data_IF_278269421793
#
_entry.id   IF_278269421793
#
_cell.length_a   1.000
_cell.length_b   1.000
_cell.length_c   1.000
_cell.angle_alpha   90.00
_cell.angle_beta   90.00
_cell.angle_gamma   90.00
#
_symmetry.space_group_name_H-M   'P 1'
#
loop_
_entity.id
_entity.type
_entity.pdbx_description
1 polymer ?
#
# COMPACT_ATOMS: atom_id res chain seq x y z
N UNK A 1 -34.42 38.74 18.00
CA UNK A 1 -35.86 38.92 18.70
C UNK A 1 -36.59 39.55 17.57
N UNK A 2 -37.72 38.68 17.89
CA UNK A 2 -39.19 38.77 16.99
C UNK A 2 -39.36 37.94 16.48
N UNK A 3 -40.43 36.31 16.75
CA UNK A 3 -41.84 36.86 16.75
C UNK A 3 -42.38 36.65 15.61
N UNK A 4 -43.57 35.79 14.99
CA UNK A 4 -44.87 35.05 16.01
C UNK A 4 -45.59 34.48 14.67
N UNK A 5 -46.81 33.59 15.18
CA UNK A 5 -48.15 33.51 14.34
C UNK A 5 -47.83 32.18 13.47
N UNK A 6 -48.62 31.20 13.38
CA UNK A 6 -50.09 31.02 13.97
C UNK A 6 -50.89 29.77 12.73
N UNK A 7 -51.61 29.26 14.18
CA UNK A 7 -51.79 28.01 12.62
C UNK A 7 -52.47 27.24 12.07
N UNK A 8 -52.74 26.05 11.51
CA UNK A 8 -54.21 26.02 12.34
C UNK A 8 -54.06 23.95 12.63
N UNK A 9 -55.07 24.12 13.20
CA UNK A 9 -55.50 22.49 13.69
C UNK A 9 -56.50 21.87 12.71
N UNK A 10 -55.94 20.44 12.37
CA UNK A 10 -57.46 19.56 11.91
C UNK A 10 -56.75 18.02 12.62
N UNK A 11 -57.27 17.54 13.42
CA UNK A 11 -58.32 17.05 13.82
C UNK A 11 -59.14 16.00 12.63
N UNK A 12 -58.61 14.77 13.52
CA UNK A 12 -59.61 13.68 13.58
C UNK A 12 -59.98 12.84 12.48
N UNK A 13 -59.54 11.62 12.04
CA UNK A 13 -60.43 10.61 11.78
C UNK A 13 -59.78 9.30 12.46
N UNK A 14 -60.06 8.19 12.58
CA UNK A 14 -60.80 7.20 12.78
C UNK A 14 -59.89 5.93 12.80
N UNK A 15 -59.67 5.42 13.84
CA UNK A 15 -59.57 3.94 14.22
C UNK A 15 -59.66 2.75 12.79
N UNK A 16 -59.10 2.07 12.81
CA UNK A 16 -59.18 0.38 12.31
C UNK A 16 -57.96 -0.46 12.50
N UNK A 17 -58.25 -0.84 13.66
CA UNK A 17 -57.43 -2.28 13.85
C UNK A 17 -56.78 -3.23 12.66
N UNK A 18 -55.47 -3.60 12.70
CA UNK A 18 -55.22 -5.14 12.71
C UNK A 18 -53.93 -4.88 12.99
N UNK A 19 -53.65 -6.40 13.97
CA UNK A 19 -52.12 -7.46 14.61
C UNK A 19 -51.68 -7.71 13.96
N UNK A 20 -50.32 -7.18 13.15
CA UNK A 20 -49.33 -8.45 12.74
C UNK A 20 -47.97 -8.84 13.85
N UNK A 21 -48.16 -10.05 13.66
CA UNK A 21 -47.08 -10.56 14.91
C UNK A 21 -45.66 -10.10 14.47
N UNK A 22 -44.81 -9.97 15.49
CA UNK A 22 -43.39 -10.18 15.46
C UNK A 22 -43.11 -11.10 14.97
N UNK A 23 -42.25 -10.51 13.66
CA UNK A 23 -41.35 -11.36 12.90
C UNK A 23 -39.82 -11.30 13.52
N UNK A 24 -39.60 -12.65 14.13
CA UNK A 24 -38.23 -12.86 14.85
C UNK A 24 -37.26 -13.74 13.52
N UNK A 25 -36.38 -12.67 13.18
CA UNK A 25 -35.40 -13.39 11.86
C UNK A 25 -34.37 -13.53 12.78
N UNK A 26 -34.67 -15.43 13.08
CA UNK A 26 -33.32 -15.79 13.03
C UNK A 26 -33.02 -16.81 12.55
N UNK A 27 -31.89 -16.67 11.73
CA UNK A 27 -31.77 -17.60 10.83
C UNK A 27 -30.46 -17.35 9.61
N UNK A 28 -29.30 -17.66 9.70
CA UNK A 28 -28.38 -18.27 8.88
C UNK A 28 -27.60 -16.68 9.01
N UNK A 29 -26.47 -16.33 9.47
CA UNK A 29 -25.38 -15.68 8.69
C UNK A 29 -24.31 -16.57 8.16
N UNK A 30 -24.66 -17.67 7.01
CA UNK A 30 -23.83 -18.51 6.35
C UNK A 30 -23.20 -17.81 5.20
N UNK A 31 -23.23 -16.72 5.36
CA UNK A 31 -22.32 -15.46 4.28
C UNK A 31 -21.02 -17.28 3.62
N UNK A 32 -21.42 -17.79 2.87
CA UNK A 32 -20.24 -18.68 2.14
C UNK A 32 -20.59 -17.67 0.34
N UNK A 33 -19.74 -16.44 0.76
CA UNK A 33 -18.84 -15.39 0.23
C UNK A 33 -17.46 -16.44 -0.55
N UNK A 34 -17.42 -16.41 -2.04
CA UNK A 34 -16.87 -16.95 -2.86
C UNK A 34 -15.09 -17.64 -2.82
N UNK A 35 -15.03 -18.68 -2.93
CA UNK A 35 -13.64 -18.70 -4.14
C UNK A 35 -12.36 -17.61 -4.32
N UNK A 36 -11.77 -17.95 -3.20
CA UNK A 36 -10.21 -17.28 -3.26
C UNK A 36 -10.03 -16.66 -5.06
N UNK A 37 -10.15 -15.79 -5.11
CA UNK A 37 -8.75 -15.12 -5.88
C UNK A 37 -7.68 -14.71 -5.62
N UNK A 38 -6.52 -15.38 -5.72
CA UNK A 38 -5.24 -15.10 -5.22
C UNK A 38 -4.78 -14.04 -6.31
N UNK A 39 -5.49 -12.69 -6.05
CA UNK A 39 -4.38 -12.11 -6.68
C UNK A 39 -3.17 -11.51 -5.43
N UNK A 40 -2.09 -11.99 -5.88
CA UNK A 40 -0.97 -11.94 -5.37
C UNK A 40 -0.68 -10.38 -5.66
N UNK A 41 -1.17 -9.45 -5.38
CA UNK A 41 -1.00 -8.54 -5.12
C UNK A 41 -0.13 -7.88 -4.11
N UNK A 42 1.18 -7.99 -4.26
CA UNK A 42 2.55 -8.07 -3.56
C UNK A 42 2.03 -6.92 -2.34
N UNK A 43 2.78 -6.65 -1.50
CA UNK A 43 2.39 -6.10 0.11
C UNK A 43 3.42 -4.65 -0.34
N UNK A 44 2.77 -3.90 -1.22
CA UNK A 44 3.37 -2.37 -1.62
C UNK A 44 2.96 -1.29 -0.77
N UNK A 45 2.53 -1.44 0.30
CA UNK A 45 2.04 -0.96 1.54
C UNK A 45 2.97 -1.37 2.33
N UNK A 46 3.50 -2.41 2.74
CA UNK A 46 4.80 -2.56 3.61
C UNK A 46 6.64 -2.19 3.13
N UNK A 47 6.62 -2.08 1.90
CA UNK A 47 7.83 -1.95 1.40
C UNK A 47 8.48 -0.41 1.75
N UNK A 48 7.55 0.52 2.45
CA UNK A 48 7.84 2.23 2.70
C UNK A 48 8.53 1.88 3.97
N UNK A 49 8.24 1.14 4.82
CA UNK A 49 8.77 0.65 6.57
C UNK A 49 9.27 -0.48 6.19
N UNK A 50 9.78 -0.69 5.57
CA UNK A 50 10.77 -2.16 5.36
C UNK A 50 11.95 -1.31 5.14
N UNK A 51 12.92 -1.81 6.06
CA UNK A 51 14.35 -1.16 5.85
C UNK A 51 14.85 -2.48 5.20
N UNK A 52 15.61 -2.18 4.25
CA UNK A 52 16.69 -2.69 3.35
C UNK A 52 18.13 -3.56 4.04
N UNK A 53 18.06 -4.88 3.91
CA UNK A 53 18.98 -5.75 4.16
C UNK A 53 20.41 -6.36 3.57
N UNK A 54 20.85 -6.75 4.12
CA UNK A 54 22.29 -7.68 3.43
C UNK A 54 21.28 -8.80 2.57
N UNK A 55 21.83 -9.09 1.67
CA UNK A 55 20.83 -10.27 1.10
C UNK A 55 19.44 -9.95 -0.32
N UNK A 56 19.07 -8.94 0.26
CA UNK A 56 17.90 -8.77 -0.20
C UNK A 56 18.48 -8.40 -1.58
N UNK A 57 16.95 -8.64 -2.23
CA UNK A 57 17.14 -8.16 -3.99
C UNK A 57 16.07 -7.01 -4.26
N UNK A 58 16.80 -5.73 -4.90
CA UNK A 58 15.65 -5.03 -5.27
C UNK A 58 15.87 -4.49 -6.87
N UNK A 59 14.42 -4.04 -7.39
CA UNK A 59 14.70 -3.57 -8.72
C UNK A 59 14.38 -2.38 -8.72
N UNK A 60 15.40 -1.24 -9.46
CA UNK A 60 15.56 0.19 -9.76
C UNK A 60 15.29 0.69 -10.68
N UNK A 61 13.95 1.14 -11.17
CA UNK A 61 13.75 1.69 -11.87
C UNK A 61 14.19 3.12 -12.12
N UNK A 62 15.09 3.67 -13.19
CA UNK A 62 15.75 4.62 -13.30
C UNK A 62 15.14 5.54 -14.47
N UNK A 63 14.47 7.14 -15.37
CA UNK A 63 13.62 7.56 -16.16
C UNK A 63 15.57 7.84 -16.82
N UNK A 64 15.80 7.13 -17.59
CA UNK A 64 16.67 7.31 -18.68
C UNK A 64 18.14 6.30 -18.94
N UNK A 65 17.63 5.33 -17.75
CA UNK A 65 18.68 4.57 -17.00
C UNK A 65 18.38 3.05 -17.00
N UNK A 66 18.11 2.83 -18.24
CA UNK A 66 17.23 0.99 -18.82
C UNK A 66 18.68 0.23 -18.46
N UNK A 67 19.71 0.35 -18.24
CA UNK A 67 20.56 -0.81 -17.93
C UNK A 67 20.38 -0.93 -16.47
N UNK A 68 20.02 -0.38 -15.38
CA UNK A 68 19.52 -0.31 -14.19
C UNK A 68 18.32 -1.21 -13.81
N UNK A 69 17.66 -1.07 -14.47
CA UNK A 69 16.02 -0.82 -14.76
C UNK A 69 16.16 -2.54 -15.12
N UNK A 70 16.83 -2.73 -16.58
CA UNK A 70 16.71 -4.64 -16.93
C UNK A 70 17.20 -5.39 -15.89
N UNK A 71 17.85 -5.24 -15.15
CA UNK A 71 17.99 -6.74 -14.06
C UNK A 71 17.74 -5.97 -12.48
N UNK A 72 17.53 -6.87 -11.62
CA UNK A 72 17.09 -7.10 -9.89
C UNK A 72 18.62 -6.92 -9.84
N UNK A 73 18.98 -6.21 -8.37
CA UNK A 73 20.51 -5.89 -7.82
C UNK A 73 20.25 -6.50 -6.57
N UNK A 74 21.07 -7.52 -6.29
CA UNK A 74 21.24 -8.02 -4.80
C UNK A 74 22.34 -7.08 -4.10
N UNK A 75 21.90 -6.62 -2.67
CA UNK A 75 22.33 -6.23 -1.66
C UNK A 75 23.58 -7.15 -1.02
N UNK A 76 24.79 -6.20 -0.81
CA UNK A 76 25.82 -7.56 -0.66
C UNK A 76 26.11 -7.35 0.80
N UNK A 77 26.32 -8.41 1.26
CA UNK A 77 26.96 -8.82 2.54
C UNK A 77 27.17 -7.71 3.54
N UNK A 78 27.73 -6.72 2.79
CA UNK A 78 28.52 -5.62 3.34
C UNK A 78 27.60 -4.26 3.49
N UNK A 79 26.54 -4.41 2.88
CA UNK A 79 25.08 -3.54 2.49
C UNK A 79 25.31 -3.21 1.49
N UNK A 80 25.92 -3.00 0.89
CA UNK A 80 25.81 -2.01 -0.40
C UNK A 80 25.64 -2.82 -1.63
N UNK A 81 24.89 -1.87 -2.80
CA UNK A 81 24.18 -2.16 -4.22
C UNK A 81 25.37 -1.10 -4.98
N UNK A 82 25.97 -2.30 -6.20
CA UNK A 82 26.56 -1.92 -7.34
C UNK A 82 25.74 -1.24 -8.45
N UNK A 83 25.37 -0.09 -9.04
CA UNK A 83 25.23 0.41 -10.24
C UNK A 83 26.43 0.51 -10.86
N UNK A 84 25.85 0.07 -12.29
CA UNK A 84 27.61 -0.09 -13.27
C UNK A 84 27.18 1.61 -13.75
N UNK A 85 26.22 2.33 -13.65
CA UNK A 85 26.45 3.62 -13.85
C UNK A 85 26.85 4.88 -13.00
N UNK A 86 26.07 3.87 -11.52
CA UNK A 86 25.93 5.32 -10.13
C UNK A 86 27.28 4.85 -9.12
N UNK A 87 28.15 3.64 -9.30
CA UNK A 87 28.85 3.24 -8.78
C UNK A 87 28.54 2.27 -7.72
N UNK A 88 29.28 2.34 -6.10
CA UNK A 88 28.89 1.53 -5.27
C UNK A 88 27.68 2.45 -4.25
N UNK A 89 26.77 1.96 -4.07
CA UNK A 89 25.67 2.76 -3.20
C UNK A 89 25.32 1.88 -1.88
N UNK A 90 25.06 2.67 -0.65
CA UNK A 90 24.48 1.70 0.80
C UNK A 90 23.28 1.76 1.03
N UNK A 91 22.83 0.83 0.67
CA UNK A 91 21.45 0.23 0.76
C UNK A 91 21.04 -0.39 2.04
N UNK A 92 21.79 -0.95 2.72
CA UNK A 92 21.60 -1.71 3.91
C UNK A 92 21.32 -1.08 5.18
N UNK A 93 20.16 -1.11 6.09
CA UNK A 93 19.67 0.24 6.92
C UNK A 93 19.24 1.37 6.35
N UNK A 94 18.89 1.51 5.27
CA UNK A 94 17.84 2.65 4.88
C UNK A 94 16.66 1.89 3.85
N UNK A 95 15.59 2.73 4.11
CA UNK A 95 14.23 2.42 3.56
C UNK A 95 14.09 2.60 2.73
N UNK A 96 12.88 1.73 2.08
CA UNK A 96 13.52 2.03 0.04
C UNK A 96 13.06 3.71 -0.57
N UNK A 97 12.39 4.15 0.50
CA UNK A 97 12.24 5.59 0.46
C UNK A 97 13.39 6.33 0.60
N UNK A 98 14.00 6.23 1.05
CA UNK A 98 15.51 6.61 1.94
C UNK A 98 16.15 6.40 0.68
N UNK A 99 16.54 5.35 0.42
CA UNK A 99 17.33 4.54 -1.12
C UNK A 99 16.99 5.86 -2.57
N UNK A 100 15.38 5.40 -2.47
CA UNK A 100 15.26 6.61 -3.63
C UNK A 100 15.81 8.02 -3.41
N UNK A 101 15.44 8.67 -2.15
CA UNK A 101 15.65 9.89 -2.28
C UNK A 101 17.24 10.35 -2.78
N UNK A 102 18.33 9.38 -2.21
CA UNK A 102 19.72 9.75 -2.40
C UNK A 102 19.92 9.21 -4.11
N UNK A 103 18.95 8.08 -4.80
CA UNK A 103 19.04 7.71 -5.93
C UNK A 103 18.68 9.23 -6.77
N UNK A 104 17.82 9.74 -6.08
CA UNK A 104 17.22 11.40 -7.47
C UNK A 104 18.55 12.52 -7.02
N UNK A 105 18.94 12.63 -5.86
CA UNK A 105 19.98 13.46 -5.85
C UNK A 105 21.08 12.93 -6.24
N UNK A 106 21.32 12.05 -6.45
CA UNK A 106 22.66 11.75 -7.40
C UNK A 106 22.29 12.02 -9.12
N UNK A 107 21.26 11.36 -9.57
CA UNK A 107 21.04 11.63 -10.61
C UNK A 107 20.20 13.05 -11.17
N UNK A 108 19.88 13.45 -10.25
CA UNK A 108 19.60 15.39 -10.47
C UNK A 108 20.41 15.70 -11.07
N UNK A 109 21.72 16.00 -11.14
CA UNK A 109 23.18 16.03 -11.74
C UNK A 109 23.49 15.59 -13.18
N UNK A 110 22.79 14.74 -13.51
CA UNK A 110 22.97 14.55 -15.00
C UNK A 110 21.60 14.85 -15.72
N UNK A 111 20.59 14.62 -15.02
CA UNK A 111 18.90 14.40 -15.82
C UNK A 111 18.47 15.85 -14.90
N UNK A 112 17.50 16.77 -15.62
CA UNK A 112 16.84 17.33 -15.56
C UNK A 112 15.97 17.28 -14.65
N UNK A 113 14.91 15.95 -15.27
CA UNK A 113 14.00 15.40 -14.08
C UNK A 113 14.43 14.17 -13.49
N UNK A 114 15.52 13.99 -12.44
CA UNK A 114 15.60 12.85 -12.18
C UNK A 114 13.90 11.34 -11.70
N UNK A 115 13.65 10.72 -11.88
CA UNK A 115 12.73 9.76 -11.43
C UNK A 115 12.52 8.69 -11.51
N UNK A 116 12.85 8.00 -10.23
CA UNK A 116 13.44 6.50 -10.15
C UNK A 116 12.66 5.90 -8.92
N UNK A 117 12.10 4.30 -9.27
CA UNK A 117 11.12 3.47 -8.50
C UNK A 117 12.14 2.53 -7.91
N UNK A 118 11.73 1.94 -7.07
CA UNK A 118 12.63 0.96 -5.97
C UNK A 118 11.14 -0.02 -5.75
N UNK A 119 11.53 -1.45 -6.34
CA UNK A 119 11.01 -2.88 -5.72
C UNK A 119 11.89 -3.49 -5.19
N UNK A 120 11.07 -4.51 -4.36
CA UNK A 120 11.70 -5.46 -3.65
C UNK A 120 11.62 -6.53 -3.96
N UNK A 121 11.97 -7.01 -4.67
CA UNK A 121 11.96 -8.36 -5.36
C UNK A 121 11.78 -9.92 -4.68
N UNK A 122 13.37 -9.83 -3.91
CA UNK A 122 13.25 -10.86 -2.78
C UNK A 122 13.74 -10.41 -1.60
N UNK A 123 12.86 -10.81 -0.62
CA UNK A 123 13.56 -10.53 1.00
C UNK A 123 13.96 -11.72 1.56
N UNK A 124 15.65 -10.96 1.22
CA UNK A 124 17.09 -12.13 1.60
C UNK A 124 16.90 -12.21 3.50
N UNK A 125 16.88 -10.86 3.73
CA UNK A 125 16.89 -10.79 5.25
C UNK A 125 15.92 -10.82 6.39
N UNK A 126 14.62 -11.18 6.22
CA UNK A 126 13.64 -11.50 7.32
C UNK A 126 13.59 -13.15 6.82
N UNK A 127 14.19 -14.23 8.21
CA UNK A 127 13.47 -15.16 8.49
C UNK A 127 12.35 -15.08 8.40
N UNK A 128 11.69 -16.09 7.53
CA UNK A 128 9.58 -16.08 7.34
C UNK A 128 9.87 -17.60 8.82
N UNK A 129 9.25 -16.85 10.02
CA UNK A 129 9.15 -17.83 11.34
C UNK A 129 7.45 -18.06 11.24
N UNK A 130 7.56 -19.36 10.06
CA UNK A 130 5.94 -19.52 10.97
C UNK A 130 5.83 -20.46 11.68
N UNK A 131 4.54 -20.31 12.96
CA UNK A 131 4.45 -21.03 13.73
C UNK A 131 3.17 -21.58 13.53
#
# INVERSE_FOLDING_TARGET
MGVSESGCIIASIFFLSAALPIQANRGNSDQVSPTVTASSQAPARDSQDYVLGPEDQIKIWALGFEEISEKPIRIDPSGYIDLPMLGQFKAAGLTVEQLKTQLLERLANDVKAPHASVEIIEFGSQPVSVL
#
